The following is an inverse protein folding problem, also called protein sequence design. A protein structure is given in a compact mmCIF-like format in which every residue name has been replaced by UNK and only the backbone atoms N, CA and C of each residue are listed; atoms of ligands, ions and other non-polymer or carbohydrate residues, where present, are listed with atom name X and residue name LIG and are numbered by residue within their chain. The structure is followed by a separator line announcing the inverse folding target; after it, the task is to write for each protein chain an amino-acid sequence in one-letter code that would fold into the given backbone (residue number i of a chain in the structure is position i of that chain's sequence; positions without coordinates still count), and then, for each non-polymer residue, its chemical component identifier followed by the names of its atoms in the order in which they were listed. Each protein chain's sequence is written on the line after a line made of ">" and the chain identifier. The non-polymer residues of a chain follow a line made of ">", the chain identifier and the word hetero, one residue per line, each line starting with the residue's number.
data_IF_473272243372
#
_entry.id   IF_473272243372
#
_cell.length_a   1.000
_cell.length_b   1.000
_cell.length_c   1.000
_cell.angle_alpha   90.00
_cell.angle_beta   90.00
_cell.angle_gamma   90.00
#
_symmetry.space_group_name_H-M   'P 1'
#
loop_
_entity.id
_entity.type
_entity.pdbx_description
1 polymer ?
#
# COMPACT_ATOMS: atom_id res chain seq x y z
N UNK A 1 12.21 -15.05 27.78
CA UNK A 1 13.00 -14.37 26.52
C UNK A 1 12.32 -14.96 25.51
N UNK A 2 12.15 -16.22 25.01
CA UNK A 2 12.17 -16.84 23.69
C UNK A 2 10.73 -16.61 22.93
N UNK A 3 9.26 -16.41 24.09
CA UNK A 3 8.57 -16.36 24.05
C UNK A 3 7.96 -15.51 23.28
N UNK A 4 8.35 -14.03 23.44
CA UNK A 4 8.58 -12.65 23.05
C UNK A 4 8.81 -12.24 22.44
N UNK A 5 9.57 -12.86 21.29
CA UNK A 5 10.75 -13.28 19.87
C UNK A 5 9.40 -13.89 19.21
N UNK A 6 8.87 -15.04 19.76
CA UNK A 6 7.69 -15.64 18.72
C UNK A 6 6.63 -14.65 18.46
N UNK A 7 6.30 -13.92 19.57
CA UNK A 7 5.03 -13.22 19.36
C UNK A 7 5.06 -12.06 18.70
N UNK A 8 6.60 -11.33 18.48
CA UNK A 8 6.45 -10.09 17.99
C UNK A 8 7.23 -10.64 16.31
N UNK A 9 7.23 -11.83 15.84
CA UNK A 9 7.50 -12.58 14.72
C UNK A 9 6.41 -12.40 14.01
N UNK A 10 5.25 -13.07 14.88
CA UNK A 10 3.97 -13.45 14.54
C UNK A 10 3.44 -12.14 13.81
N UNK A 11 3.58 -10.59 14.63
CA UNK A 11 3.45 -9.72 14.38
C UNK A 11 3.52 -8.98 13.28
N UNK A 12 4.87 -9.16 13.05
CA UNK A 12 5.73 -8.40 11.85
C UNK A 12 5.64 -9.35 10.71
N UNK A 13 5.34 -10.48 10.89
CA UNK A 13 4.63 -11.39 9.39
C UNK A 13 3.30 -10.91 8.90
N UNK A 14 2.81 -10.48 10.12
CA UNK A 14 1.24 -10.32 9.39
C UNK A 14 1.27 -8.56 9.01
N UNK A 15 2.11 -7.82 9.78
CA UNK A 15 1.95 -6.02 9.44
C UNK A 15 2.83 -6.01 7.79
N UNK A 16 3.41 -7.45 7.83
CA UNK A 16 4.33 -7.48 6.12
C UNK A 16 3.41 -7.68 5.18
N UNK A 17 2.32 -8.72 5.72
CA UNK A 17 1.19 -9.47 5.02
C UNK A 17 -0.06 -8.23 4.48
N UNK A 18 0.05 -7.15 5.38
CA UNK A 18 -0.85 -5.95 4.39
C UNK A 18 -0.04 -5.54 3.31
N UNK A 19 -0.51 -5.69 2.36
CA UNK A 19 0.06 -5.19 0.80
C UNK A 19 0.05 -3.78 0.54
N UNK A 20 1.19 -3.06 0.77
CA UNK A 20 1.41 -1.96 0.64
C UNK A 20 1.08 -0.33 1.07
N UNK A 21 -0.01 -0.77 1.70
CA UNK A 21 -0.43 0.52 2.22
C UNK A 21 0.15 1.40 2.23
N UNK A 22 0.45 2.69 1.51
CA UNK A 22 1.21 3.86 1.15
C UNK A 22 2.20 3.44 0.35
N UNK A 23 2.67 2.08 -0.06
CA UNK A 23 3.90 2.26 -1.03
C UNK A 23 4.14 3.87 -2.19
N UNK A 24 5.31 3.82 -1.74
CA UNK A 24 5.74 4.80 -2.87
C UNK A 24 6.24 4.32 -4.15
N UNK A 25 5.24 4.88 -5.19
CA UNK A 25 5.36 4.53 -6.45
C UNK A 25 6.37 5.90 -7.22
N UNK A 26 7.51 5.10 -8.34
CA UNK A 26 7.65 5.91 -9.62
C UNK A 26 6.48 6.54 -10.59
N UNK A 27 5.89 5.63 -10.54
CA UNK A 27 4.80 6.01 -11.59
C UNK A 27 3.67 5.91 -11.32
N UNK A 28 2.27 6.65 -11.20
CA UNK A 28 0.87 5.88 -10.99
C UNK A 28 0.23 5.14 -12.46
N UNK A 29 -0.21 3.96 -12.29
CA UNK A 29 -0.74 3.24 -13.57
C UNK A 29 -1.66 3.85 -14.24
N UNK A 30 -2.17 3.78 -15.27
CA UNK A 30 -2.95 4.24 -16.02
C UNK A 30 -4.51 3.85 -15.10
N UNK A 31 -4.21 2.43 -14.89
CA UNK A 31 -5.74 1.59 -14.01
C UNK A 31 -5.53 2.74 -12.98
N UNK A 32 -4.72 3.09 -12.38
CA UNK A 32 -5.23 4.17 -11.12
C UNK A 32 -5.69 5.87 -11.18
N UNK A 33 -6.29 6.67 -10.52
CA UNK A 33 -5.82 7.71 -10.32
C UNK A 33 -5.62 8.67 -9.67
N UNK A 34 -5.13 9.57 -10.08
CA UNK A 34 -5.07 10.74 -8.89
C UNK A 34 -5.95 12.03 -8.11
N UNK A 35 -5.63 11.53 -6.62
CA UNK A 35 -6.61 12.42 -5.92
C UNK A 35 -5.73 12.75 -4.79
N UNK A 36 -6.63 13.59 -4.11
CA UNK A 36 -6.31 14.53 -2.87
C UNK A 36 -6.96 13.22 -1.94
N UNK A 37 -7.65 12.46 -2.26
CA UNK A 37 -8.08 11.17 -1.18
C UNK A 37 -8.93 10.05 -2.08
N UNK A 38 -8.32 8.97 -2.06
CA UNK A 38 -8.85 7.47 -2.31
C UNK A 38 -10.16 6.88 -1.54
N UNK A 39 -10.86 6.61 -2.48
CA UNK A 39 -12.23 5.82 -1.90
C UNK A 39 -11.53 4.85 -0.78
N UNK A 40 -12.30 4.46 0.49
CA UNK A 40 -11.96 3.41 1.27
C UNK A 40 -11.45 1.83 0.64
N UNK A 41 -11.78 1.53 -0.37
CA UNK A 41 -11.62 0.18 -1.68
C UNK A 41 -10.53 0.33 -1.97
N UNK A 42 -9.74 1.68 -2.36
CA UNK A 42 -8.84 1.82 -2.94
C UNK A 42 -7.68 1.85 -2.13
N UNK A 43 -6.74 1.06 -2.90
CA UNK A 43 -5.13 1.68 -2.51
C UNK A 43 -4.46 2.54 -2.61
N UNK A 44 -4.05 3.66 -1.71
CA UNK A 44 -3.34 4.67 -1.76
C UNK A 44 -2.13 4.39 -2.27
N UNK A 45 -1.19 5.40 -3.04
CA UNK A 45 -0.32 5.44 -2.85
C UNK A 45 0.42 6.33 -3.19
N UNK A 46 1.76 6.37 -3.15
CA UNK A 46 2.35 8.13 -3.24
C UNK A 46 2.77 7.99 -4.66
N UNK A 47 3.15 8.69 -5.56
CA UNK A 47 3.91 8.78 -7.14
C UNK A 47 4.05 10.36 -7.24
N UNK A 48 5.19 10.42 -8.18
CA UNK A 48 5.92 11.48 -8.68
C UNK A 48 4.69 12.18 -9.45
N UNK A 49 4.19 11.44 -10.39
CA UNK A 49 3.35 11.97 -11.37
C UNK A 49 2.54 12.46 -11.47
N UNK A 50 1.59 12.02 -9.96
CA UNK A 50 0.76 13.01 -8.36
C UNK A 50 0.77 13.62 -8.28
N UNK A 51 0.23 15.20 -7.76
CA UNK A 51 0.44 16.29 -7.11
C UNK A 51 0.09 15.83 -5.52
N UNK A 52 -0.83 14.58 -5.73
CA UNK A 52 -0.98 13.99 -4.26
C UNK A 52 -0.89 12.71 -4.23
N UNK A 53 -2.50 11.95 -4.12
CA UNK A 53 -1.84 10.47 -3.59
C UNK A 53 -2.49 9.76 -5.21
N UNK A 54 -2.25 8.68 -5.88
CA UNK A 54 -2.22 7.69 -6.65
C UNK A 54 -3.35 6.86 -5.88
N UNK A 55 -4.45 6.47 -6.68
CA UNK A 55 -5.67 5.46 -5.95
C UNK A 55 -5.66 4.60 -6.72
N UNK A 56 -5.53 3.18 -6.43
CA UNK A 56 -5.24 2.17 -7.32
C UNK A 56 -6.82 1.35 -6.79
N UNK A 57 -7.25 0.64 -8.24
CA UNK A 57 -8.63 -0.19 -7.56
C UNK A 57 -8.14 -1.32 -6.65
N UNK A 58 -8.94 -2.17 -5.72
CA UNK A 58 -8.93 -3.26 -5.09
C UNK A 58 -8.30 -4.26 -5.74
N UNK A 59 -7.70 -5.35 -6.07
CA UNK A 59 -7.07 -5.81 -6.91
C UNK A 59 -6.12 -5.84 -8.12
N UNK A 60 -5.70 -4.56 -8.09
CA UNK A 60 -4.36 -4.26 -8.74
C UNK A 60 -3.13 -4.62 -8.35
N UNK A 61 -2.76 -6.28 -8.48
CA UNK A 61 -1.83 -6.46 -8.69
C UNK A 61 -0.61 -5.92 -9.58
N UNK A 62 0.17 -4.79 -9.81
CA UNK A 62 0.76 -4.27 -10.39
C UNK A 62 1.61 -5.50 -11.36
N UNK A 63 1.59 -5.53 -12.97
CA UNK A 63 2.29 -6.35 -13.67
C UNK A 63 3.32 -6.22 -13.12
#
# INVERSE_FOLDING_TARGET
>A
MKFLYLVFAVFLLVSLATPGYGQIRKHCPKVGYCSSKCTKVDVWSFSSDCKYYCCLPPGWKGK
#
